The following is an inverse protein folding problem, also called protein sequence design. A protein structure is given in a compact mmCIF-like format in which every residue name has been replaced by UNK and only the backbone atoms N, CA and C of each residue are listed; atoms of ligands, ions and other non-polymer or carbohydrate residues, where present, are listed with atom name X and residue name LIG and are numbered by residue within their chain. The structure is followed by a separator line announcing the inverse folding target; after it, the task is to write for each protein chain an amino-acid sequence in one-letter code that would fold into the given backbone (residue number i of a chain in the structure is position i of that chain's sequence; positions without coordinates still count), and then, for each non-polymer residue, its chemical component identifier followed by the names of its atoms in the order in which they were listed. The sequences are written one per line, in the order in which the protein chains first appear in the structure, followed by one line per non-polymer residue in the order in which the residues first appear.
data_IF_336736565015
#
_entry.id   IF_336736565015
#
_cell.length_a   1.000
_cell.length_b   1.000
_cell.length_c   1.000
_cell.angle_alpha   90.00
_cell.angle_beta   90.00
_cell.angle_gamma   90.00
#
_symmetry.space_group_name_H-M   'P 1'
#
loop_
_entity.id
_entity.type
_entity.pdbx_description
1 polymer ?
#
# COMPACT_ATOMS: atom_id res chain seq x y z
N UNK A 1 53.38 -7.93 71.99
CA UNK A 1 52.65 -7.42 71.67
C UNK A 1 51.39 -8.11 70.71
N UNK A 2 50.95 -8.97 71.02
CA UNK A 2 50.01 -9.91 69.85
C UNK A 2 48.82 -8.97 69.57
N UNK A 3 48.36 -9.15 68.64
CA UNK A 3 46.87 -8.40 68.44
C UNK A 3 46.12 -9.80 67.98
N UNK A 4 45.06 -9.95 68.72
CA UNK A 4 43.88 -10.71 68.80
C UNK A 4 43.03 -10.56 67.01
N UNK A 5 43.26 -11.35 66.31
CA UNK A 5 42.39 -11.67 65.20
C UNK A 5 40.84 -11.75 65.67
N UNK A 6 39.68 -11.04 65.73
CA UNK A 6 38.84 -10.96 65.99
C UNK A 6 37.91 -11.91 64.99
N UNK A 7 37.33 -13.26 65.76
CA UNK A 7 36.75 -14.03 64.91
C UNK A 7 35.24 -13.33 64.71
N UNK A 8 35.15 -13.19 62.95
CA UNK A 8 33.71 -12.83 62.87
C UNK A 8 32.61 -13.67 63.13
N UNK A 9 31.49 -13.71 63.59
CA UNK A 9 30.29 -14.25 64.17
C UNK A 9 30.02 -15.03 62.74
N UNK A 10 29.33 -16.28 63.29
CA UNK A 10 29.02 -17.50 62.62
C UNK A 10 27.61 -17.00 61.89
N UNK A 11 27.21 -16.06 62.23
CA UNK A 11 26.04 -15.75 61.09
C UNK A 11 26.11 -15.18 59.75
N UNK A 12 27.39 -15.09 59.15
CA UNK A 12 27.90 -14.98 57.89
C UNK A 12 27.30 -15.68 57.00
N UNK A 13 27.53 -17.75 57.40
CA UNK A 13 27.08 -18.50 56.77
C UNK A 13 25.54 -18.35 56.20
N UNK A 14 24.33 -18.28 57.74
CA UNK A 14 23.41 -18.65 57.97
C UNK A 14 22.74 -17.66 56.98
N UNK A 15 23.06 -16.51 57.06
CA UNK A 15 22.04 -15.60 56.54
C UNK A 15 22.65 -15.56 54.69
N UNK A 16 23.84 -16.12 54.06
CA UNK A 16 24.37 -16.64 53.17
C UNK A 16 23.29 -17.56 52.62
N UNK A 17 23.12 -18.33 53.12
CA UNK A 17 22.45 -19.55 52.91
C UNK A 17 20.47 -19.53 52.80
N UNK A 18 20.61 -18.11 53.52
CA UNK A 18 19.22 -18.13 53.84
C UNK A 18 18.91 -17.28 53.07
N UNK A 19 19.75 -16.01 52.60
CA UNK A 19 19.68 -15.23 51.17
C UNK A 19 19.90 -16.67 49.80
N UNK A 20 20.41 -17.42 49.42
CA UNK A 20 20.72 -18.22 48.56
C UNK A 20 19.51 -18.72 48.55
N UNK A 21 18.77 -19.25 49.76
CA UNK A 21 17.76 -20.66 49.67
C UNK A 21 16.30 -19.30 49.33
N UNK A 22 16.64 -18.08 49.72
CA UNK A 22 15.36 -17.20 49.04
C UNK A 22 15.40 -16.63 47.69
N UNK A 23 16.76 -16.48 47.47
CA UNK A 23 16.95 -16.48 45.99
C UNK A 23 16.09 -17.46 45.07
N UNK A 24 16.32 -18.53 45.50
CA UNK A 24 16.13 -19.58 44.20
C UNK A 24 14.74 -20.65 45.15
N UNK A 25 13.95 -20.90 45.30
CA UNK A 25 12.42 -21.13 45.91
C UNK A 25 12.66 -22.92 45.41
N UNK A 26 12.63 -23.47 46.35
CA UNK A 26 12.66 -24.62 46.80
C UNK A 26 11.54 -25.44 45.74
N UNK A 27 11.68 -25.47 44.29
CA UNK A 27 10.74 -25.98 44.25
C UNK A 27 11.62 -27.62 42.66
N UNK A 28 10.92 -28.40 42.90
CA UNK A 28 11.20 -29.44 42.24
C UNK A 28 11.07 -29.91 40.77
N UNK A 29 11.06 -28.44 40.50
CA UNK A 29 11.49 -28.07 39.05
C UNK A 29 13.17 -27.12 38.66
N UNK A 30 13.52 -26.95 39.95
CA UNK A 30 14.76 -25.90 39.85
C UNK A 30 15.51 -26.26 39.29
N UNK A 31 15.95 -27.63 38.73
CA UNK A 31 16.86 -28.13 37.93
C UNK A 31 16.70 -27.64 36.40
N UNK A 32 15.43 -27.92 35.99
CA UNK A 32 14.65 -27.42 34.42
C UNK A 32 15.03 -26.12 34.55
N UNK A 33 14.61 -25.27 35.29
CA UNK A 33 14.71 -24.11 35.32
C UNK A 33 16.55 -23.53 35.74
N UNK A 34 17.84 -23.84 36.21
CA UNK A 34 18.79 -23.74 35.57
C UNK A 34 19.22 -24.19 34.14
N UNK A 35 18.59 -25.08 33.73
CA UNK A 35 18.76 -25.13 32.19
C UNK A 35 17.97 -24.44 31.02
N UNK A 36 16.50 -23.93 31.48
CA UNK A 36 15.75 -23.61 30.54
C UNK A 36 16.24 -22.21 30.65
N UNK A 37 16.79 -21.39 31.77
CA UNK A 37 16.88 -20.17 31.56
C UNK A 37 18.19 -19.55 31.04
N UNK A 38 19.14 -19.81 30.84
CA UNK A 38 20.22 -19.26 29.41
C UNK A 38 19.65 -19.49 28.71
N UNK A 39 18.90 -20.48 27.83
CA UNK A 39 18.13 -20.91 26.59
C UNK A 39 17.44 -19.62 26.69
N UNK A 40 16.77 -19.43 27.97
CA UNK A 40 15.98 -18.85 27.20
C UNK A 40 16.20 -16.88 27.38
N UNK A 41 17.40 -16.58 28.40
CA UNK A 41 18.38 -15.66 28.09
C UNK A 41 18.77 -15.26 26.80
N UNK A 42 19.77 -16.66 26.25
CA UNK A 42 20.42 -16.53 24.83
C UNK A 42 18.88 -16.48 23.44
N UNK A 43 17.98 -16.75 23.68
CA UNK A 43 16.64 -17.07 22.77
C UNK A 43 16.57 -15.39 22.37
N UNK A 44 16.06 -15.11 23.93
CA UNK A 44 15.35 -13.66 23.85
C UNK A 44 16.38 -12.57 23.23
N UNK A 45 17.89 -12.77 24.08
CA UNK A 45 18.83 -11.95 23.38
C UNK A 45 19.18 -11.88 22.23
N UNK A 46 18.80 -13.02 21.61
CA UNK A 46 19.18 -13.24 19.84
C UNK A 46 17.81 -12.75 18.98
N UNK A 47 16.86 -12.59 19.27
CA UNK A 47 15.36 -11.91 19.20
C UNK A 47 15.74 -10.89 19.35
N UNK A 48 16.12 -9.91 20.16
CA UNK A 48 16.42 -8.61 20.56
C UNK A 48 17.10 -7.85 19.28
N UNK A 49 18.10 -8.59 19.16
CA UNK A 49 19.41 -8.51 19.06
C UNK A 49 19.45 -8.39 16.85
N UNK A 50 18.32 -9.41 16.44
CA UNK A 50 17.91 -9.67 15.43
C UNK A 50 16.94 -8.70 15.28
N UNK A 51 15.98 -8.08 15.91
CA UNK A 51 14.96 -7.26 15.93
C UNK A 51 15.63 -5.45 15.61
N UNK A 52 16.76 -5.61 16.45
CA UNK A 52 17.37 -4.46 16.08
C UNK A 52 18.53 -4.34 15.17
N UNK A 53 18.72 -5.72 14.46
CA UNK A 53 19.83 -5.37 13.31
C UNK A 53 18.63 -4.79 11.95
N UNK A 54 17.37 -5.69 12.12
CA UNK A 54 16.15 -5.82 11.42
C UNK A 54 15.51 -4.11 11.23
N UNK A 55 15.28 -3.50 12.44
CA UNK A 55 15.21 -2.08 11.86
C UNK A 55 16.06 -1.30 11.93
N UNK A 56 17.42 -1.12 12.16
CA UNK A 56 18.61 -0.71 12.21
C UNK A 56 18.83 -0.86 10.44
N UNK A 57 18.81 -2.01 9.97
CA UNK A 57 18.69 -2.00 8.44
C UNK A 57 17.81 -1.46 7.79
N UNK A 58 16.25 -1.48 7.44
CA UNK A 58 15.47 -0.87 7.37
C UNK A 58 15.40 0.84 7.34
N UNK A 59 15.93 1.09 8.42
CA UNK A 59 16.27 2.61 8.32
C UNK A 59 17.76 3.18 7.76
N UNK A 60 18.24 2.29 7.63
CA UNK A 60 19.69 2.45 6.91
C UNK A 60 19.38 2.46 4.99
N UNK A 61 18.34 1.41 4.81
CA UNK A 61 17.79 1.26 3.45
C UNK A 61 17.22 2.68 3.15
N UNK A 62 16.03 3.22 3.86
CA UNK A 62 15.30 4.02 4.33
C UNK A 62 15.92 5.32 3.76
N UNK A 63 17.17 5.74 4.35
CA UNK A 63 17.85 6.50 4.29
C UNK A 63 19.04 7.41 3.42
N UNK A 64 19.55 5.88 2.92
CA UNK A 64 20.95 6.04 2.28
C UNK A 64 20.58 5.33 0.98
N UNK A 65 19.77 4.47 0.94
CA UNK A 65 19.49 3.73 -0.73
C UNK A 65 18.19 4.55 -1.39
N UNK A 66 17.31 4.85 -0.59
CA UNK A 66 16.00 5.52 -0.95
C UNK A 66 16.68 6.87 -2.17
N UNK A 67 15.37 7.17 -3.00
CA UNK A 67 15.63 8.57 -3.62
C UNK A 67 15.75 9.58 -3.19
N UNK A 68 16.72 10.43 -3.53
CA UNK A 68 17.00 12.13 -3.10
C UNK A 68 15.88 12.83 -3.03
N UNK A 69 15.15 12.59 -4.17
CA UNK A 69 13.14 13.33 -3.96
C UNK A 69 12.64 12.53 -5.03
N UNK A 70 11.60 11.56 -5.03
CA UNK A 70 10.90 10.45 -5.36
C UNK A 70 10.02 11.83 -6.64
N UNK A 71 9.47 13.36 -6.11
CA UNK A 71 8.92 13.84 -6.84
C UNK A 71 9.73 14.67 -7.88
N UNK A 72 10.93 15.05 -7.77
CA UNK A 72 12.00 15.46 -8.71
C UNK A 72 11.70 14.22 -9.85
N UNK A 73 11.46 15.16 -11.24
CA UNK A 73 11.71 13.78 -11.90
C UNK A 73 12.33 14.87 -13.09
N UNK A 74 13.28 15.88 -12.92
CA UNK A 74 14.80 16.39 -13.47
C UNK A 74 15.58 15.38 -13.50
N UNK A 75 16.28 15.02 -14.54
CA UNK A 75 17.68 14.86 -15.18
C UNK A 75 18.11 16.38 -14.96
N UNK A 76 19.73 14.90 -14.07
CA UNK A 76 20.80 15.89 -13.92
C UNK A 76 22.10 15.53 -14.71
N UNK A 77 22.59 15.67 -15.52
CA UNK A 77 23.73 15.89 -16.61
C UNK A 77 25.16 14.95 -15.38
N UNK A 78 25.36 13.74 -15.48
CA UNK A 78 26.74 13.27 -14.64
C UNK A 78 27.44 12.58 -15.45
N UNK A 79 28.94 12.65 -15.42
CA UNK A 79 29.60 12.53 -16.82
C UNK A 79 31.00 11.43 -15.49
N UNK A 80 31.17 10.04 -15.68
CA UNK A 80 32.40 9.78 -15.24
C UNK A 80 33.66 9.52 -16.59
N UNK A 81 34.66 10.18 -15.89
CA UNK A 81 35.76 10.16 -16.33
C UNK A 81 36.56 8.57 -16.31
N UNK A 82 37.13 8.60 -18.17
CA UNK A 82 37.68 7.08 -17.92
C UNK A 82 38.96 6.61 -16.67
N UNK A 83 39.05 5.90 -16.15
CA UNK A 83 39.75 5.65 -14.76
C UNK A 83 39.26 5.81 -13.85
N UNK A 84 38.41 6.66 -13.55
CA UNK A 84 37.32 7.32 -12.55
C UNK A 84 37.44 5.76 -10.96
N UNK A 85 38.18 6.48 -9.91
CA UNK A 85 37.47 5.15 -8.89
C UNK A 85 36.24 5.04 -8.51
N UNK A 86 35.97 3.85 -7.73
CA UNK A 86 34.76 4.42 -7.28
C UNK A 86 34.40 5.19 -6.30
N UNK A 87 35.71 5.40 -5.87
CA UNK A 87 35.55 6.55 -4.71
C UNK A 87 35.35 7.63 -5.22
N UNK A 88 35.93 7.94 -6.14
CA UNK A 88 35.74 9.36 -6.57
C UNK A 88 34.44 9.29 -7.39
N UNK A 89 33.99 8.40 -8.19
CA UNK A 89 33.08 8.29 -8.49
C UNK A 89 31.71 8.70 -7.61
N UNK A 90 31.44 8.43 -6.77
CA UNK A 90 30.59 8.12 -5.15
C UNK A 90 30.36 9.69 -4.90
N UNK A 91 32.06 10.24 -4.47
CA UNK A 91 31.79 11.60 -3.77
C UNK A 91 31.04 12.57 -5.05
N UNK A 92 31.67 12.18 -6.39
CA UNK A 92 30.71 13.49 -7.07
C UNK A 92 29.19 13.24 -7.58
N UNK A 93 28.81 11.87 -6.86
CA UNK A 93 27.35 11.39 -7.03
C UNK A 93 26.74 12.30 -5.95
N UNK A 94 27.45 11.85 -4.49
CA UNK A 94 26.52 13.12 -3.34
C UNK A 94 26.98 14.39 -3.84
N UNK A 95 27.76 15.09 -4.40
CA UNK A 95 28.34 16.63 -4.51
C UNK A 95 26.62 16.84 -6.08
N UNK A 96 26.76 16.15 -6.53
CA UNK A 96 25.59 16.12 -7.33
C UNK A 96 23.95 16.23 -6.69
N UNK A 97 24.24 15.77 -5.59
CA UNK A 97 23.18 15.88 -4.80
C UNK A 97 21.81 14.31 -5.23
N UNK A 98 22.83 13.84 -5.92
CA UNK A 98 21.83 11.69 -6.78
C UNK A 98 21.91 11.00 -5.56
N UNK A 99 23.10 11.00 -4.28
CA UNK A 99 22.89 10.00 -2.87
C UNK A 99 23.37 10.86 -2.44
N UNK A 100 22.56 10.25 -1.14
CA UNK A 100 22.38 10.72 0.10
C UNK A 100 24.18 10.60 0.98
N UNK A 101 24.72 9.51 0.75
CA UNK A 101 26.09 9.27 1.52
C UNK A 101 27.23 8.23 0.03
N UNK A 102 28.14 9.05 0.32
CA UNK A 102 29.17 8.44 -0.73
C UNK A 102 29.74 7.19 -0.60
N UNK A 103 29.73 7.15 0.80
CA UNK A 103 30.41 6.23 1.97
C UNK A 103 30.09 4.80 1.46
N UNK A 104 28.81 5.33 2.09
CA UNK A 104 27.55 3.91 1.87
C UNK A 104 27.38 3.60 0.86
N UNK A 105 26.88 4.07 -0.34
CA UNK A 105 27.15 4.24 -1.96
C UNK A 105 28.56 2.94 -2.22
N UNK A 106 29.62 3.39 -2.12
CA UNK A 106 30.74 2.89 -1.84
C UNK A 106 30.72 1.28 -1.50
N UNK A 107 30.47 1.49 -0.67
CA UNK A 107 29.86 -0.11 -0.09
C UNK A 107 28.77 -1.35 -0.33
N UNK A 108 28.06 -0.32 -0.92
CA UNK A 108 27.09 -0.84 -1.06
C UNK A 108 27.60 -1.50 -2.90
N UNK A 109 27.97 -0.48 -3.87
CA UNK A 109 28.58 -1.06 -4.97
C UNK A 109 29.83 -2.20 -4.70
N UNK A 110 30.68 -2.13 -3.77
CA UNK A 110 31.84 -3.13 -3.17
C UNK A 110 30.90 -4.51 -3.23
N UNK A 111 30.46 -4.30 -2.14
CA UNK A 111 29.39 -5.01 -1.43
C UNK A 111 28.83 -6.19 -2.23
N UNK A 112 28.09 -5.59 -3.23
CA UNK A 112 27.66 -6.24 -4.73
C UNK A 112 28.20 -6.69 -5.61
N UNK A 113 30.05 -6.49 -5.38
CA UNK A 113 30.70 -7.02 -6.87
C UNK A 113 30.77 -6.13 -7.94
N UNK A 114 30.10 -4.87 -8.30
CA UNK A 114 29.78 -4.70 -9.20
C UNK A 114 30.69 -2.61 -9.41
N UNK A 115 31.07 -2.24 -8.50
CA UNK A 115 32.11 -1.37 -7.95
C UNK A 115 32.99 -1.43 -9.69
N UNK A 116 33.67 -2.14 -9.48
CA UNK A 116 34.71 -2.05 -10.83
C UNK A 116 33.88 -2.30 -11.80
N UNK A 117 32.46 -2.36 -12.14
CA UNK A 117 31.66 -2.68 -13.52
C UNK A 117 31.23 -1.45 -14.20
N UNK A 118 31.07 0.03 -13.39
CA UNK A 118 31.27 1.17 -13.67
C UNK A 118 31.92 1.10 -14.76
N UNK A 119 30.80 1.79 -15.93
CA UNK A 119 31.57 2.41 -17.01
C UNK A 119 32.05 3.94 -17.17
N UNK A 120 32.31 4.41 -17.61
CA UNK A 120 33.32 5.79 -18.30
C UNK A 120 32.24 6.25 -19.12
N UNK A 121 31.25 7.41 -18.97
CA UNK A 121 30.69 7.63 -20.02
C UNK A 121 29.88 9.24 -19.44
N UNK A 122 28.99 9.62 -20.31
CA UNK A 122 27.96 10.63 -19.71
C UNK A 122 26.48 9.94 -19.46
N UNK A 123 25.88 10.54 -18.30
CA UNK A 123 25.06 9.88 -18.16
C UNK A 123 23.74 10.71 -17.77
N UNK A 124 22.51 10.27 -17.95
CA UNK A 124 21.61 11.61 -16.96
C UNK A 124 20.99 10.35 -16.34
N UNK A 125 21.44 11.72 -15.06
CA UNK A 125 21.02 10.18 -13.62
C UNK A 125 19.82 11.55 -13.21
N UNK A 126 18.58 11.17 -12.32
CA UNK A 126 17.69 11.93 -11.28
C UNK A 126 17.48 11.58 -10.38
N UNK A 127 17.60 12.33 -9.08
CA UNK A 127 17.18 12.60 -7.94
C UNK A 127 16.08 11.67 -7.47
N UNK A 128 15.26 11.09 -8.29
CA UNK A 128 14.08 10.22 -8.34
C UNK A 128 14.54 8.70 -8.35
N UNK A 129 15.92 8.69 -8.87
CA UNK A 129 16.35 7.22 -8.88
C UNK A 129 16.98 6.90 -7.42
N UNK A 130 17.03 5.48 -6.51
CA UNK A 130 17.26 5.11 -5.66
C UNK A 130 18.99 4.63 -6.10
N UNK A 131 20.04 4.76 -4.72
CA UNK A 131 21.22 4.41 -5.08
C UNK A 131 21.49 3.12 -6.16
N UNK A 132 20.43 2.09 -5.86
CA UNK A 132 20.89 0.91 -6.79
C UNK A 132 20.31 1.22 -8.15
N UNK A 133 19.95 1.34 -8.55
CA UNK A 133 19.07 2.57 -9.80
C UNK A 133 20.53 3.12 -10.59
N UNK A 134 20.91 3.94 -9.66
CA UNK A 134 22.44 4.96 -10.29
C UNK A 134 23.05 3.90 -10.72
N UNK A 135 23.53 2.94 -9.79
CA UNK A 135 24.68 1.62 -9.98
C UNK A 135 24.56 1.23 -10.85
N UNK A 136 22.92 0.65 -11.08
CA UNK A 136 22.92 -0.40 -12.58
C UNK A 136 22.89 1.00 -13.69
N UNK A 137 22.82 1.72 -13.49
CA UNK A 137 22.70 2.65 -14.94
C UNK A 137 23.63 2.61 -15.33
N UNK A 138 25.05 3.21 -14.07
CA UNK A 138 26.58 3.00 -14.18
C UNK A 138 27.23 2.13 -14.52
N UNK A 139 26.69 1.28 -14.76
CA UNK A 139 27.20 -0.76 -15.15
C UNK A 139 26.83 -0.67 -16.25
N UNK A 140 25.25 -0.48 -16.83
CA UNK A 140 24.86 -0.89 -18.12
C UNK A 140 25.81 0.02 -19.10
N UNK A 141 26.61 0.92 -18.87
CA UNK A 141 27.27 1.94 -19.77
C UNK A 141 26.64 2.34 -20.66
N UNK A 142 25.17 2.45 -20.97
CA UNK A 142 24.51 3.37 -22.03
C UNK A 142 24.39 4.69 -21.74
N UNK A 143 24.69 5.07 -20.96
CA UNK A 143 24.94 6.71 -20.85
C UNK A 143 23.74 7.53 -20.58
N UNK A 144 22.22 7.15 -21.25
CA UNK A 144 20.93 7.15 -21.16
C UNK A 144 20.08 6.66 -20.38
N UNK A 145 19.06 6.92 -19.39
CA UNK A 145 18.19 6.29 -18.87
C UNK A 145 17.30 5.69 -19.65
N UNK A 146 16.92 4.01 -20.06
CA UNK A 146 16.13 3.79 -20.04
C UNK A 146 15.12 3.67 -19.30
N UNK A 147 14.04 5.15 -19.01
CA UNK A 147 13.07 5.63 -18.92
C UNK A 147 11.64 4.96 -20.23
N UNK A 148 10.94 4.57 -18.91
CA UNK A 148 9.69 3.78 -20.13
C UNK A 148 8.48 5.00 -19.48
N UNK A 149 7.22 5.16 -19.61
CA UNK A 149 6.01 5.54 -19.66
C UNK A 149 5.62 4.89 -19.64
N UNK A 150 4.33 4.73 -17.76
CA UNK A 150 3.36 3.83 -17.80
C UNK A 150 2.27 4.72 -17.57
N UNK A 151 0.89 4.07 -18.02
CA UNK A 151 -0.01 4.50 -17.28
C UNK A 151 -1.09 4.24 -16.68
N UNK A 152 -1.01 4.43 -14.94
CA UNK A 152 -1.99 3.83 -14.54
C UNK A 152 -3.72 4.44 -14.91
N UNK A 153 -4.17 3.82 -14.81
CA UNK A 153 -6.24 3.77 -15.19
C UNK A 153 -6.77 3.72 -14.36
N UNK A 154 -7.82 5.23 -14.09
CA UNK A 154 -8.84 4.86 -13.01
C UNK A 154 -9.37 3.57 -13.11
N UNK A 155 -9.70 3.11 -11.59
CA UNK A 155 -10.76 1.46 -11.95
C UNK A 155 -9.72 0.61 -11.93
N UNK A 156 -8.11 0.36 -12.21
CA UNK A 156 -7.92 -0.62 -12.03
C UNK A 156 -7.61 -1.14 -10.42
N UNK A 157 -7.29 -2.07 -10.75
CA UNK A 157 -7.27 -3.17 -9.02
C UNK A 157 -5.65 -3.21 -9.28
N UNK A 158 -4.80 -3.48 -7.96
CA UNK A 158 -3.80 -4.06 -7.36
C UNK A 158 -3.29 -4.83 -8.29
N UNK A 159 -4.02 -5.87 -8.86
CA UNK A 159 -3.72 -7.16 -9.70
C UNK A 159 -3.54 -6.44 -11.16
N UNK A 160 -4.65 -5.67 -11.50
CA UNK A 160 -4.61 -5.06 -13.09
C UNK A 160 -3.15 -3.91 -13.52
N UNK A 161 -2.73 -3.26 -12.14
CA UNK A 161 -1.93 -2.68 -12.20
C UNK A 161 -0.28 -3.76 -12.18
N UNK A 162 -0.48 -4.93 -11.47
CA UNK A 162 0.89 -5.94 -11.52
C UNK A 162 0.67 -6.75 -12.87
N UNK A 163 -0.21 -7.02 -13.56
CA UNK A 163 -0.65 -7.33 -14.57
C UNK A 163 -0.08 -6.35 -15.59
N UNK A 164 0.10 -5.34 -15.93
CA UNK A 164 0.17 -4.51 -17.08
C UNK A 164 1.74 -4.42 -16.79
N UNK A 165 2.04 -4.28 -15.79
CA UNK A 165 3.55 -3.88 -15.32
C UNK A 165 4.51 -5.32 -16.02
N UNK A 166 3.93 -6.47 -15.71
CA UNK A 166 4.70 -7.68 -16.26
C UNK A 166 4.81 -7.61 -17.16
N UNK A 167 3.45 -7.38 -18.25
CA UNK A 167 3.13 -7.45 -19.69
C UNK A 167 4.11 -6.44 -20.36
N UNK A 168 4.37 -5.12 -19.69
CA UNK A 168 5.79 -4.20 -20.21
C UNK A 168 6.75 -4.77 -19.63
N UNK A 169 6.99 -6.31 -19.38
CA UNK A 169 8.49 -6.55 -19.20
C UNK A 169 9.17 -5.49 -17.41
N UNK A 170 8.66 -4.77 -17.50
CA UNK A 170 9.02 -4.11 -15.94
C UNK A 170 9.14 -4.84 -14.88
N UNK A 171 8.38 -5.30 -14.52
CA UNK A 171 8.09 -6.70 -13.21
C UNK A 171 8.75 -7.81 -14.16
N UNK A 172 9.90 -9.02 -13.52
CA UNK A 172 9.83 -10.21 -14.04
C UNK A 172 8.87 -11.14 -13.56
N UNK A 173 8.20 -10.55 -12.41
CA UNK A 173 7.02 -11.71 -11.55
C UNK A 173 6.30 -10.59 -10.90
N UNK A 174 4.86 -10.73 -11.14
CA UNK A 174 4.02 -10.28 -10.38
C UNK A 174 3.83 -10.25 -9.01
N UNK A 175 4.77 -11.51 -7.97
CA UNK A 175 4.22 -12.22 -6.54
C UNK A 175 5.18 -11.04 -5.87
N UNK A 176 6.56 -10.67 -5.87
CA UNK A 176 6.72 -9.58 -5.29
C UNK A 176 5.83 -8.10 -5.03
N UNK A 177 5.41 -7.77 -6.05
CA UNK A 177 4.75 -6.55 -6.11
C UNK A 177 3.54 -6.35 -5.28
N UNK A 178 2.45 -7.79 -5.42
CA UNK A 178 1.43 -8.40 -4.93
C UNK A 178 1.42 -8.25 -3.31
N UNK A 179 2.88 -8.90 -3.49
CA UNK A 179 3.17 -9.36 -1.65
C UNK A 179 3.28 -7.45 -0.83
N UNK A 180 4.20 -6.93 -1.59
CA UNK A 180 4.16 -5.41 -0.27
C UNK A 180 3.06 -4.89 -0.68
N UNK A 181 1.96 -5.12 -1.69
CA UNK A 181 0.63 -4.52 -1.88
C UNK A 181 -0.39 -5.06 -0.83
N UNK A 182 0.28 -6.25 -0.22
CA UNK A 182 -1.13 -7.17 0.86
C UNK A 182 -0.42 -6.48 1.94
N UNK A 183 0.06 -6.51 2.61
CA UNK A 183 0.57 -5.85 3.94
C UNK A 183 0.45 -4.51 4.04
N UNK A 184 0.95 -3.92 3.02
CA UNK A 184 1.16 -2.04 3.25
C UNK A 184 1.88 -1.79 4.33
N UNK A 185 2.88 -2.74 5.21
CA UNK A 185 3.80 -2.28 6.12
C UNK A 185 4.75 -1.19 6.09
N UNK A 186 5.51 -1.96 5.41
CA UNK A 186 6.82 -1.55 4.50
C UNK A 186 6.34 0.37 3.60
N UNK A 187 5.02 0.74 4.29
CA UNK A 187 4.60 1.82 3.32
C UNK A 187 4.15 2.69 4.73
N UNK A 188 4.28 2.44 6.16
CA UNK A 188 4.09 2.92 7.23
C UNK A 188 4.23 4.32 7.39
N UNK A 189 5.42 4.84 6.30
CA UNK A 189 5.99 6.26 6.44
C UNK A 189 5.06 7.02 5.60
N UNK A 190 3.65 7.15 5.32
CA UNK A 190 3.02 7.59 4.33
C UNK A 190 1.48 7.46 5.37
N UNK A 191 1.74 9.22 6.08
CA UNK A 191 0.62 8.96 7.08
C UNK A 191 -0.81 8.66 6.80
N UNK A 192 -1.50 8.73 5.58
CA UNK A 192 -2.58 7.74 5.46
C UNK A 192 -2.63 6.43 4.91
N UNK A 193 -1.42 5.80 5.04
CA UNK A 193 -1.27 4.56 5.37
C UNK A 193 -1.54 3.96 6.55
N UNK A 194 -0.52 4.82 7.29
CA UNK A 194 -0.33 4.37 8.86
C UNK A 194 -1.67 4.88 9.64
N UNK A 195 -2.67 5.33 8.78
CA UNK A 195 -4.04 6.08 9.12
C UNK A 195 -5.05 4.59 8.81
N UNK A 196 -4.78 4.45 7.84
CA UNK A 196 -5.32 3.03 7.65
C UNK A 196 -5.14 1.89 8.24
N UNK A 197 -3.78 1.92 8.55
CA UNK A 197 -3.66 0.07 9.18
C UNK A 197 -3.99 0.33 11.02
N UNK A 198 -4.44 1.32 11.14
CA UNK A 198 -4.71 1.45 12.43
C UNK A 198 -6.33 0.88 12.28
N UNK A 199 -7.08 0.46 11.45
CA UNK A 199 -8.11 0.16 11.20
C UNK A 199 -8.52 -1.38 11.19
N UNK A 200 -9.16 -2.05 12.32
CA UNK A 200 -9.28 -3.72 12.36
C UNK A 200 -9.65 -4.25 11.64
N UNK A 201 -9.74 -3.16 10.34
CA UNK A 201 -10.80 -4.15 8.70
C UNK A 201 -9.64 -4.66 8.13
N UNK A 202 -8.07 -3.78 7.85
CA UNK A 202 -7.16 -4.16 7.57
C UNK A 202 -6.95 -5.17 6.71
N UNK A 203 -6.47 -6.78 7.73
CA UNK A 203 -6.27 -8.04 7.68
C UNK A 203 -7.24 -9.07 7.13
N UNK A 204 -8.69 -8.27 6.89
CA UNK A 204 -9.79 -8.68 5.73
C UNK A 204 -9.45 -8.18 4.71
N UNK A 205 -8.93 -7.27 3.99
CA UNK A 205 -8.39 -6.42 2.60
C UNK A 205 -7.81 -8.05 1.71
N UNK A 206 -8.19 -7.54 0.44
CA UNK A 206 -7.43 -8.37 -0.41
C UNK A 206 -6.12 -7.77 -0.66
N UNK A 207 -5.81 -6.42 -0.45
CA UNK A 207 -4.72 -6.19 -0.70
C UNK A 207 -5.04 -4.52 0.27
N UNK A 208 -4.10 -4.62 1.18
CA UNK A 208 -3.60 -2.93 2.01
C UNK A 208 -3.87 -2.02 1.20
N UNK A 209 -3.11 -2.20 0.27
CA UNK A 209 -2.42 -0.80 -0.84
C UNK A 209 -3.66 -0.53 -1.66
N UNK A 210 -4.83 -1.15 -1.52
CA UNK A 210 -5.78 -1.09 -2.98
C UNK A 210 -6.67 0.11 -2.23
N UNK A 211 -7.03 1.22 -3.53
CA UNK A 211 -7.32 2.25 -3.42
C UNK A 211 -6.41 3.13 -3.37
N UNK A 212 -4.81 3.47 -3.11
CA UNK A 212 -3.77 3.89 -2.62
C UNK A 212 -2.66 4.26 -3.94
N UNK A 213 -2.74 3.38 -4.75
CA UNK A 213 -1.98 3.00 -5.66
C UNK A 213 -2.60 4.40 -6.84
N UNK A 214 -2.10 5.96 -6.94
CA UNK A 214 -2.85 6.94 -7.58
C UNK A 214 -2.87 6.71 -8.96
N UNK A 215 -3.75 6.29 -10.12
CA UNK A 215 -4.10 6.74 -11.25
C UNK A 215 -3.30 8.02 -11.98
N UNK A 216 -2.66 7.94 -12.71
CA UNK A 216 -1.59 8.52 -13.39
C UNK A 216 -0.47 8.31 -14.51
N UNK A 217 -0.03 9.18 -15.25
CA UNK A 217 1.04 8.78 -16.03
C UNK A 217 2.25 8.99 -15.47
N UNK A 218 3.08 7.89 -15.85
CA UNK A 218 4.24 8.29 -14.61
C UNK A 218 5.58 7.64 -15.57
N UNK A 219 6.48 8.67 -15.93
CA UNK A 219 7.85 8.42 -16.45
C UNK A 219 8.65 7.55 -15.27
N UNK A 220 9.53 6.26 -16.01
CA UNK A 220 9.81 5.40 -14.40
C UNK A 220 10.92 4.96 -15.37
N UNK A 221 12.00 4.42 -14.67
CA UNK A 221 13.08 3.38 -14.87
C UNK A 221 12.92 1.94 -15.65
N UNK A 222 13.37 1.65 -16.34
CA UNK A 222 12.91 -0.04 -16.71
C UNK A 222 13.30 -0.58 -15.83
N UNK A 223 14.34 -0.34 -15.28
CA UNK A 223 15.29 -1.08 -14.05
C UNK A 223 14.35 -0.72 -12.52
N UNK A 224 13.13 0.01 -12.68
CA UNK A 224 12.65 0.11 -11.30
C UNK A 224 12.64 -1.29 -10.81
N UNK A 225 12.70 -1.46 -9.52
CA UNK A 225 11.80 -2.58 -8.49
C UNK A 225 10.36 -2.05 -8.28
N UNK A 226 9.75 -3.38 -7.53
CA UNK A 226 8.61 -3.03 -7.35
C UNK A 226 8.14 -2.16 -6.42
N UNK A 227 9.23 -2.33 -5.51
CA UNK A 227 8.98 -0.96 -4.26
C UNK A 227 9.12 0.24 -4.63
N UNK A 228 9.92 0.55 -5.56
CA UNK A 228 9.88 1.80 -6.07
C UNK A 228 9.13 2.73 -6.62
N UNK A 229 8.27 1.64 -7.51
CA UNK A 229 7.00 1.95 -8.51
C UNK A 229 5.94 2.35 -7.42
N UNK A 230 5.45 1.58 -6.70
CA UNK A 230 4.29 1.87 -5.68
C UNK A 230 5.09 2.56 -4.44
N UNK A 231 6.56 2.97 -4.17
CA UNK A 231 6.36 4.49 -3.64
C UNK A 231 6.12 5.38 -4.42
N UNK A 232 6.26 5.90 -5.81
CA UNK A 232 5.76 6.44 -6.75
C UNK A 232 4.47 7.15 -6.97
N UNK A 233 3.70 5.80 -7.03
CA UNK A 233 2.53 5.98 -7.26
C UNK A 233 2.23 6.65 -5.64
N UNK A 234 2.39 5.90 -4.56
CA UNK A 234 2.07 6.23 -3.20
C UNK A 234 2.26 7.83 -3.15
N UNK A 235 3.77 8.13 -3.63
CA UNK A 235 3.92 9.73 -3.13
C UNK A 235 2.58 10.70 -4.15
N UNK A 236 2.30 10.11 -5.49
CA UNK A 236 1.35 10.83 -6.37
C UNK A 236 -0.23 10.71 -5.48
N UNK A 237 -0.23 9.80 -4.58
CA UNK A 237 -1.43 9.56 -3.72
C UNK A 237 -1.47 10.57 -2.44
N UNK A 238 -0.58 11.30 -2.32
CA UNK A 238 -0.03 12.09 -0.78
C UNK A 238 -0.40 13.03 -1.33
N UNK A 239 0.36 13.80 -2.45
CA UNK A 239 0.20 15.09 -3.38
C UNK A 239 -1.34 15.45 -3.03
N UNK A 240 -1.77 14.37 -3.82
CA UNK A 240 -3.79 14.78 -3.66
C UNK A 240 -4.30 14.61 -1.78
N UNK A 241 -3.55 14.03 -1.61
CA UNK A 241 -4.10 14.31 0.08
C UNK A 241 -3.76 15.69 0.76
N UNK A 242 -2.71 15.93 0.35
CA UNK A 242 -2.20 17.83 0.45
C UNK A 242 -2.99 18.58 0.68
N UNK A 243 -4.41 18.19 -0.21
CA UNK A 243 -5.57 19.36 -1.24
C UNK A 243 -6.84 20.03 -0.16
N UNK A 244 -6.33 19.41 1.26
CA UNK A 244 -7.71 20.29 2.35
C UNK A 244 -8.97 18.53 2.50
N UNK A 245 -8.96 17.87 1.90
CA UNK A 245 -9.81 16.80 1.93
C UNK A 245 -9.98 16.38 3.16
N UNK A 246 -9.37 16.05 3.95
CA UNK A 246 -9.52 15.76 5.53
C UNK A 246 -10.68 16.48 6.11
N UNK A 247 -10.15 17.59 6.26
CA UNK A 247 -11.74 18.65 7.04
C UNK A 247 -13.26 18.34 6.04
N UNK A 248 -13.19 18.17 5.07
CA UNK A 248 -14.17 18.03 4.25
C UNK A 248 -15.09 16.49 4.59
N UNK A 249 -13.88 15.61 4.40
CA UNK A 249 -14.21 13.88 5.27
C UNK A 249 -14.93 14.05 6.63
N UNK A 250 -14.06 15.25 7.28
CA UNK A 250 -14.27 15.01 8.87
C UNK A 250 -16.08 15.83 9.11
N UNK A 251 -16.02 16.64 8.23
CA UNK A 251 -17.86 17.18 8.15
C UNK A 251 -19.07 16.24 7.30
N UNK A 252 -18.14 15.21 6.96
CA UNK A 252 -19.03 14.33 6.53
C UNK A 252 -19.23 12.91 7.62
N UNK A 253 -18.72 13.08 8.47
CA UNK A 253 -18.40 12.15 9.66
C UNK A 253 -17.75 10.80 8.91
N UNK A 254 -16.70 10.78 8.01
CA UNK A 254 -15.67 10.00 7.27
C UNK A 254 -14.33 9.72 7.39
N UNK A 255 -14.23 8.85 7.93
CA UNK A 255 -12.64 8.76 7.62
C UNK A 255 -11.68 9.16 5.90
N UNK A 256 -10.93 9.37 5.99
CA UNK A 256 -10.30 9.36 4.01
C UNK A 256 -10.26 7.84 3.81
N UNK A 257 -10.42 6.61 4.50
CA UNK A 257 -9.86 5.27 3.83
C UNK A 257 -11.13 5.19 3.43
N UNK A 258 -12.75 5.89 4.43
CA UNK A 258 -13.90 5.19 3.96
C UNK A 258 -14.58 6.47 2.85
N UNK A 259 -13.36 7.37 2.70
CA UNK A 259 -14.01 8.15 1.26
C UNK A 259 -13.22 7.83 0.30
N UNK A 260 -12.10 6.77 0.63
CA UNK A 260 -11.16 6.35 -1.05
C UNK A 260 -12.10 4.75 -1.25
N UNK A 261 -12.62 4.41 0.15
CA UNK A 261 -13.50 2.97 -0.20
C UNK A 261 -14.57 3.42 -1.29
N UNK A 262 -15.60 4.73 -0.81
CA UNK A 262 -16.34 4.85 -1.62
C UNK A 262 -16.30 5.27 -2.76
N UNK A 263 -15.66 5.98 -2.85
CA UNK A 263 -14.52 6.77 -4.50
C UNK A 263 -14.49 5.37 -5.31
N UNK A 264 -14.23 4.37 -4.91
CA UNK A 264 -13.52 3.11 -5.47
C UNK A 264 -14.94 2.58 -5.96
N UNK A 265 -16.08 2.22 -5.39
CA UNK A 265 -17.26 2.25 -5.28
C UNK A 265 -17.80 3.43 -6.68
N UNK A 266 -17.85 4.53 -6.73
CA UNK A 266 -18.09 5.23 -7.58
C UNK A 266 -17.45 4.87 -9.07
N UNK A 267 -16.42 5.02 -9.05
CA UNK A 267 -15.22 4.64 -10.27
C UNK A 267 -15.78 3.48 -10.39
N UNK A 268 -16.32 2.49 -9.91
CA UNK A 268 -17.04 1.26 -10.85
C UNK A 268 -18.18 1.25 -10.91
N UNK A 269 -19.26 2.27 -10.77
CA UNK A 269 -20.64 2.06 -10.56
C UNK A 269 -20.64 2.70 -11.73
N UNK A 270 -20.07 4.47 -12.50
CA UNK A 270 -20.63 5.12 -13.45
C UNK A 270 -19.80 5.76 -14.17
N UNK A 271 -19.93 6.76 -14.55
CA UNK A 271 -18.90 7.40 -15.95
C UNK A 271 -18.90 8.76 -15.11
N UNK A 272 -17.94 9.57 -15.27
CA UNK A 272 -17.63 11.00 -14.82
C UNK A 272 -18.33 11.85 -14.64
N UNK A 273 -19.59 12.11 -15.62
CA UNK A 273 -20.80 12.56 -15.33
C UNK A 273 -21.76 12.26 -14.09
N UNK A 274 -22.01 11.25 -14.07
CA UNK A 274 -22.71 10.95 -12.86
C UNK A 274 -22.03 10.44 -11.58
N UNK A 275 -20.51 10.52 -11.21
CA UNK A 275 -20.24 10.27 -10.05
C UNK A 275 -20.69 10.81 -8.77
N UNK A 276 -21.08 12.52 -9.29
CA UNK A 276 -21.86 12.89 -7.68
C UNK A 276 -23.32 12.77 -7.83
N UNK A 277 -23.89 12.28 -8.66
CA UNK A 277 -25.45 11.55 -8.55
C UNK A 277 -24.99 10.47 -7.66
N UNK A 278 -24.16 9.44 -7.81
CA UNK A 278 -23.96 8.03 -7.91
C UNK A 278 -23.75 8.12 -6.37
N UNK A 279 -22.87 9.04 -5.95
CA UNK A 279 -22.23 9.16 -4.41
C UNK A 279 -23.19 9.90 -4.05
N UNK A 280 -24.30 10.54 -4.19
CA UNK A 280 -25.72 10.96 -3.39
C UNK A 280 -26.72 9.94 -3.29
N UNK A 281 -26.51 8.80 -3.65
CA UNK A 281 -27.62 8.12 -3.62
C UNK A 281 -26.83 7.12 -2.37
N UNK A 282 -25.41 6.50 -2.78
CA UNK A 282 -24.60 6.23 -1.71
C UNK A 282 -24.92 6.79 -0.37
N UNK A 283 -24.21 8.21 -0.10
CA UNK A 283 -25.15 8.65 1.09
C UNK A 283 -26.25 8.78 1.18
N UNK A 284 -27.02 8.99 0.88
CA UNK A 284 -28.54 8.80 1.53
C UNK A 284 -28.51 7.11 1.96
N UNK A 285 -27.95 6.34 1.53
CA UNK A 285 -28.38 4.57 1.90
C UNK A 285 -27.64 4.96 3.19
N UNK A 286 -26.72 5.23 3.53
CA UNK A 286 -25.90 5.09 4.10
C UNK A 286 -26.56 6.02 5.50
N UNK A 287 -27.06 6.92 5.20
CA UNK A 287 -27.97 7.97 6.44
C UNK A 287 -29.08 7.06 6.50
N UNK A 288 -29.30 6.29 5.67
CA UNK A 288 -30.70 5.65 6.26
C UNK A 288 -30.49 3.86 6.57
N UNK A 289 -29.10 3.91 7.06
CA UNK A 289 -28.88 2.45 7.49
C UNK A 289 -29.29 1.68 6.90
N UNK A 290 -29.20 1.80 5.01
CA UNK A 290 -30.01 0.83 4.50
C UNK A 290 -28.24 0.02 3.79
N UNK A 291 -28.52 -1.30 3.48
CA UNK A 291 -27.36 -1.58 2.81
C UNK A 291 -27.46 -0.85 1.36
N UNK A 292 -25.70 -1.00 1.12
CA UNK A 292 -25.52 -0.14 -0.35
C UNK A 292 -25.48 -1.11 -1.42
N UNK A 293 -25.73 -2.58 -1.67
CA UNK A 293 -26.14 -3.60 -2.44
C UNK A 293 -25.53 -2.75 -4.22
N UNK A 294 -24.42 -3.09 -4.31
CA UNK A 294 -23.98 -2.29 -4.94
C UNK A 294 -22.77 -3.54 -5.83
N UNK A 295 -23.10 -4.21 -7.03
CA UNK A 295 -22.74 -5.25 -7.89
C UNK A 295 -21.37 -5.22 -8.12
N UNK A 296 -20.58 -4.20 -7.80
CA UNK A 296 -19.21 -4.15 -8.48
C UNK A 296 -18.70 -4.21 -6.98
N UNK A 297 -19.12 -4.14 -5.71
CA UNK A 297 -18.18 -5.00 -4.79
C UNK A 297 -18.19 -6.63 -4.88
N UNK A 298 -19.87 -7.15 -5.22
CA UNK A 298 -19.18 -8.72 -5.45
C UNK A 298 -18.88 -9.03 -6.76
N UNK A 299 -18.74 -8.11 -7.63
CA UNK A 299 -17.63 -8.22 -8.71
C UNK A 299 -15.86 -8.39 -8.55
N UNK A 300 -15.70 -7.59 -7.77
CA UNK A 300 -14.31 -7.97 -6.84
C UNK A 300 -14.38 -8.74 -5.78
N UNK A 301 -15.13 -9.19 -5.76
CA UNK A 301 -14.88 -10.44 -4.32
C UNK A 301 -15.01 -11.82 -4.90
N UNK A 302 -15.74 -11.64 -6.40
CA UNK A 302 -16.08 -13.26 -7.05
C UNK A 302 -14.96 -13.23 -8.19
N UNK A 303 -14.55 -11.88 -8.73
CA UNK A 303 -13.90 -12.21 -9.96
C UNK A 303 -15.31 -12.23 -11.22
N UNK A 304 -16.44 -12.21 -11.04
CA UNK A 304 -17.55 -11.72 -11.98
C UNK A 304 -17.17 -10.48 -12.73
N UNK A 305 -17.85 -10.89 -14.29
CA UNK A 305 -17.72 -9.74 -15.17
C UNK A 305 -18.98 -9.99 -15.69
N UNK A 306 -19.90 -10.62 -15.17
CA UNK A 306 -21.12 -10.39 -15.71
C UNK A 306 -22.23 -9.35 -15.07
N UNK A 307 -22.55 -8.69 -15.75
CA UNK A 307 -23.74 -7.70 -15.45
C UNK A 307 -25.05 -8.07 -14.60
N UNK A 308 -25.64 -8.88 -15.17
CA UNK A 308 -26.75 -10.01 -14.08
C UNK A 308 -26.25 -11.12 -13.25
N UNK A 309 -25.64 -10.79 -12.21
CA UNK A 309 -25.26 -11.60 -10.89
C UNK A 309 -26.74 -12.66 -10.05
N UNK A 310 -25.60 -13.80 -9.94
CA UNK A 310 -26.59 -15.19 -9.31
C UNK A 310 -26.98 -14.63 -7.80
N UNK A 311 -28.11 -15.43 -7.24
CA UNK A 311 -28.07 -15.67 -5.71
C UNK A 311 -27.14 -16.35 -5.23
N UNK A 312 -26.53 -17.20 -5.81
CA UNK A 312 -25.41 -17.02 -5.33
C UNK A 312 -24.15 -16.35 -5.03
N UNK A 313 -23.88 -15.37 -6.31
CA UNK A 313 -23.30 -14.15 -5.91
C UNK A 313 -23.20 -13.76 -5.26
N UNK A 314 -24.55 -12.59 -4.88
CA UNK A 314 -25.07 -11.98 -4.05
C UNK A 314 -24.84 -12.20 -2.68
N UNK A 315 -24.99 -13.64 -2.43
CA UNK A 315 -25.12 -14.29 -1.13
C UNK A 315 -23.42 -14.95 -0.79
N UNK A 316 -22.41 -14.54 -1.30
CA UNK A 316 -21.32 -14.72 -1.04
C UNK A 316 -20.80 -14.47 0.29
N UNK A 317 -20.14 -15.28 1.10
CA UNK A 317 -19.51 -14.72 1.85
C UNK A 317 -18.34 -13.89 2.10
N UNK A 318 -18.21 -12.57 2.15
CA UNK A 318 -17.06 -11.97 1.94
C UNK A 318 -17.27 -10.04 2.52
N UNK A 319 -16.40 -10.38 3.19
CA UNK A 319 -16.24 -8.68 3.67
C UNK A 319 -16.10 -7.57 2.63
N UNK A 320 -16.21 -7.75 1.76
CA UNK A 320 -16.76 -7.14 0.37
C UNK A 320 -17.90 -6.79 0.02
N UNK A 321 -18.91 -7.76 0.38
CA UNK A 321 -20.17 -7.64 0.21
C UNK A 321 -21.23 -6.61 0.56
N UNK A 322 -21.74 -5.86 -0.05
CA UNK A 322 -22.58 -4.92 0.41
C UNK A 322 -24.00 -5.14 0.39
N UNK A 323 -24.04 -6.11 -0.28
CA UNK A 323 -25.58 -7.04 0.08
C UNK A 323 -25.84 -7.25 1.25
N UNK A 324 -25.15 -8.41 1.68
CA UNK A 324 -25.55 -8.60 3.18
C UNK A 324 -25.42 -7.97 4.45
N UNK A 325 -24.36 -7.10 4.05
CA UNK A 325 -23.95 -5.98 5.20
C UNK A 325 -24.25 -4.86 5.00
N UNK A 326 -24.08 -3.75 5.95
CA UNK A 326 -24.90 -2.31 6.53
C UNK A 326 -23.64 -1.75 6.02
N UNK A 327 -23.25 -1.00 5.86
CA UNK A 327 -21.76 0.50 5.71
C UNK A 327 -21.13 0.24 4.44
N UNK A 328 -20.07 0.51 4.63
CA UNK A 328 -19.23 0.35 2.90
C UNK A 328 -18.46 -0.68 3.64
N UNK A 329 -17.76 -1.79 2.22
CA UNK A 329 -17.04 -2.68 2.40
C UNK A 329 -15.88 -2.75 2.88
N UNK A 330 -14.89 -3.35 3.07
CA UNK A 330 -13.96 -3.36 4.14
C UNK A 330 -12.73 -2.31 3.82
N UNK A 331 -12.70 -2.52 2.76
CA UNK A 331 -11.73 -1.21 1.74
C UNK A 331 -12.26 -1.08 0.66
N UNK A 332 -11.21 -0.28 -0.21
CA UNK A 332 -10.95 -0.34 -2.07
C UNK A 332 -11.52 -1.51 -2.50
N UNK A 333 -12.16 -0.82 -3.68
CA UNK A 333 -12.54 -2.47 -4.84
C UNK A 333 -11.20 -2.09 -6.00
N UNK A 334 -10.94 -0.70 -6.19
CA UNK A 334 -10.20 -0.19 -7.59
C UNK A 334 -9.46 1.12 -6.94
N UNK A 335 -8.41 1.36 -7.69
CA UNK A 335 -7.91 2.70 -7.77
C UNK A 335 -8.29 3.84 -8.56
N UNK A 336 -9.19 4.89 -7.24
CA UNK A 336 -10.08 5.80 -7.81
C UNK A 336 -9.21 6.95 -8.90
N UNK A 337 -9.94 7.74 -9.29
CA UNK A 337 -9.85 9.11 -9.92
C UNK A 337 -10.04 9.95 -8.75
N UNK A 338 -9.22 10.68 -9.15
CA UNK A 338 -9.30 12.10 -8.35
C UNK A 338 -10.61 13.06 -8.61
N UNK A 339 -11.81 12.46 -9.67
CA UNK A 339 -12.86 12.93 -9.92
C UNK A 339 -13.68 12.26 -9.48
N UNK A 340 -13.85 10.70 -8.38
CA UNK A 340 -14.48 10.33 -8.43
C UNK A 340 -14.14 10.56 -6.59
N UNK A 341 -12.98 10.36 -6.03
CA UNK A 341 -12.52 11.23 -4.84
C UNK A 341 -13.13 12.68 -4.46
N UNK A 342 -13.13 12.99 -5.46
CA UNK A 342 -13.97 15.03 -5.55
C UNK A 342 -15.00 14.34 -5.15
N UNK A 343 -16.00 13.49 -6.36
CA UNK A 343 -17.35 12.73 -5.80
C UNK A 343 -18.17 12.40 -4.83
N UNK A 344 -17.16 11.69 -4.18
CA UNK A 344 -17.10 11.09 -2.77
C UNK A 344 -17.03 12.12 -1.56
N UNK A 345 -16.32 13.36 -1.57
CA UNK A 345 -16.84 14.43 -0.78
C UNK A 345 -17.77 15.58 -1.06
N UNK A 346 -18.07 15.54 -2.22
CA UNK A 346 -19.32 16.82 -2.96
C UNK A 346 -20.23 15.83 -3.29
N UNK A 347 -21.29 14.95 -3.05
CA UNK A 347 -22.21 14.27 -3.37
C UNK A 347 -23.26 15.99 -4.06
N UNK A 348 -24.15 14.87 -5.40
CA UNK A 348 -25.10 15.95 -5.96
C UNK A 348 -26.00 16.46 -4.54
N UNK A 349 -25.69 17.84 -4.49
CA UNK A 349 -26.83 18.21 -3.69
C UNK A 349 -28.70 18.23 -3.84
N UNK A 350 -29.19 18.08 -4.84
CA UNK A 350 -30.03 18.10 -5.48
C UNK A 350 -30.51 16.37 -5.17
N UNK A 351 -30.16 15.61 -5.13
CA UNK A 351 -30.29 14.12 -5.19
C UNK A 351 -30.27 13.40 -4.32
N UNK A 352 -29.16 14.40 -3.10
CA UNK A 352 -29.13 14.20 -1.60
C UNK A 352 -30.37 14.80 -1.17
N UNK A 353 -30.84 16.25 -1.22
CA UNK A 353 -32.33 16.50 -0.94
C UNK A 353 -33.76 16.01 -1.33
N UNK A 354 -33.53 15.33 -2.70
CA UNK A 354 -34.87 14.97 -3.03
C UNK A 354 -34.58 13.24 -2.36
N UNK A 355 -33.34 12.74 -2.02
CA UNK A 355 -33.48 11.29 -1.46
C UNK A 355 -34.12 10.26 -2.28
N UNK A 356 -33.02 10.69 -3.46
CA UNK A 356 -32.71 9.54 -4.54
C UNK A 356 -31.74 8.30 -3.46
N UNK A 357 -32.27 7.27 -3.71
CA UNK A 357 -31.40 5.56 -3.37
C UNK A 357 -31.52 4.88 -4.05
N UNK A 358 -31.78 4.65 -5.57
CA UNK A 358 -31.55 3.90 -6.19
C UNK A 358 -30.75 4.22 -7.68
N UNK A 359 -30.29 3.40 -8.27
CA UNK A 359 -29.73 3.39 -9.56
C UNK A 359 -29.51 2.39 -10.57
N UNK A 360 -29.92 2.18 -11.55
CA UNK A 360 -29.41 0.94 -12.54
C UNK A 360 -29.27 1.22 -13.49
N UNK A 361 -28.64 0.64 -14.75
CA UNK A 361 -27.96 0.74 -16.14
C UNK A 361 -29.13 1.14 -16.95
N UNK A 362 -29.62 1.84 -17.62
CA UNK A 362 -30.17 1.96 -18.72
C UNK A 362 -29.68 0.68 -20.25
N UNK A 363 -28.09 0.88 -20.31
CA UNK A 363 -27.59 0.04 -21.25
C UNK A 363 -25.81 -0.07 -21.07
N UNK A 364 -25.77 -1.27 -20.87
CA UNK A 364 -24.25 -1.86 -20.58
C UNK A 364 -23.43 -1.07 -21.41
N UNK A 365 -23.60 -0.45 -22.90
CA UNK A 365 -22.75 -0.31 -23.88
C UNK A 365 -22.69 1.18 -23.64
N UNK A 366 -24.07 2.13 -22.97
CA UNK A 366 -23.29 3.41 -23.25
C UNK A 366 -23.13 3.89 -21.51
N UNK A 367 -23.46 3.10 -20.48
CA UNK A 367 -23.50 3.29 -19.36
C UNK A 367 -23.84 4.30 -18.76
N UNK A 368 -25.21 4.71 -19.08
CA UNK A 368 -25.71 5.67 -18.66
C UNK A 368 -26.81 5.08 -17.22
N UNK A 369 -27.13 5.88 -16.71
CA UNK A 369 -27.95 5.19 -15.14
C UNK A 369 -28.92 6.00 -15.62
N UNK A 370 -30.55 5.28 -14.98
CA UNK A 370 -31.17 5.67 -14.56
C UNK A 370 -31.68 5.85 -12.27
N UNK A 371 -32.03 7.15 -12.58
CA UNK A 371 -32.00 7.10 -10.82
C UNK A 371 -33.50 6.79 -10.30
N UNK A 372 -33.67 6.30 -9.03
CA UNK A 372 -35.04 6.04 -8.51
C UNK A 372 -34.95 6.53 -7.44
N UNK A 373 -36.15 6.68 -6.63
CA UNK A 373 -36.31 7.34 -5.14
C UNK A 373 -36.93 6.26 -4.23
N UNK A 374 -37.97 5.36 -5.58
CA UNK A 374 -38.72 4.40 -4.22
C UNK A 374 -38.08 3.10 -4.83
N UNK A 375 -38.18 1.98 -4.35
CA UNK A 375 -37.91 0.50 -4.63
C UNK A 375 -38.89 0.18 -5.43
N UNK A 376 -40.04 0.79 -5.88
CA UNK A 376 -40.94 0.53 -6.26
C UNK A 376 -40.61 0.95 -8.36
N UNK A 377 -40.39 2.12 -7.96
CA UNK A 377 -39.80 3.05 -9.21
C UNK A 377 -38.59 1.97 -9.77
N UNK A 378 -37.40 1.54 -9.14
CA UNK A 378 -36.50 1.13 -8.82
C UNK A 378 -36.83 -0.48 -9.95
N UNK A 379 -37.35 -1.16 -9.09
CA UNK A 379 -37.98 -2.21 -9.72
C UNK A 379 -38.82 -2.68 -11.04
N UNK A 380 -39.26 -1.14 -11.15
CA UNK A 380 -39.72 -0.90 -12.95
C UNK A 380 -38.84 -0.58 -13.81
N UNK A 381 -37.85 -0.02 -13.23
CA UNK A 381 -36.60 0.21 -14.35
C UNK A 381 -35.69 -0.49 -14.73
N UNK A 382 -35.46 -1.78 -13.52
CA UNK A 382 -35.06 -3.15 -13.81
C UNK A 382 -35.93 -4.01 -14.85
N UNK A 383 -36.70 -4.31 -14.67
CA UNK A 383 -37.57 -4.96 -15.38
C UNK A 383 -37.81 -4.46 -16.97
N UNK A 384 -37.69 -3.08 -17.10
CA UNK A 384 -37.31 -2.63 -18.57
C UNK A 384 -35.93 -2.62 -18.96
N UNK A 385 -35.13 -2.52 -17.84
CA UNK A 385 -33.99 -2.77 -18.81
C UNK A 385 -32.94 -4.10 -18.60
N UNK A 386 -33.07 -4.99 -17.67
CA UNK A 386 -32.67 -6.65 -17.37
C UNK A 386 -32.69 -7.02 -18.96
N UNK A 387 -33.44 -7.07 -19.89
CA UNK A 387 -33.26 -7.91 -21.12
C UNK A 387 -31.80 -7.48 -21.99
N UNK A 388 -31.34 -6.35 -21.71
CA UNK A 388 -30.37 -5.62 -22.17
C UNK A 388 -29.32 -5.98 -21.67
N UNK A 389 -29.15 -6.56 -20.32
CA UNK A 389 -28.28 -6.56 -19.42
C UNK A 389 -28.36 -8.04 -19.82
N UNK A 390 -29.05 -9.16 -20.06
CA UNK A 390 -28.91 -10.64 -20.41
C UNK A 390 -28.43 -10.76 -21.77
N UNK A 391 -28.55 -9.58 -22.69
CA UNK A 391 -28.13 -9.72 -24.25
C UNK A 391 -26.52 -9.51 -24.30
N UNK A 392 -26.30 -8.44 -23.14
CA UNK A 392 -24.84 -7.98 -23.07
C UNK A 392 -24.09 -9.09 -22.97
N UNK A 393 -24.74 -9.91 -21.31
CA UNK A 393 -23.68 -11.18 -20.93
C UNK A 393 -24.11 -12.37 -21.75
N UNK A 394 -24.99 -12.24 -22.50
CA UNK A 394 -24.50 -13.61 -23.55
C UNK A 394 -23.87 -13.55 -24.51
N UNK A 395 -23.87 -11.98 -25.29
CA UNK A 395 -23.09 -11.86 -26.24
C UNK A 395 -21.41 -11.77 -25.83
N UNK A 396 -21.20 -11.45 -24.84
CA UNK A 396 -19.90 -12.23 -24.22
C UNK A 396 -19.25 -13.16 -23.67
N UNK A 397 -20.30 -14.08 -23.99
CA UNK A 397 -20.08 -15.62 -23.38
C UNK A 397 -20.50 -15.84 -22.17
N UNK A 398 -20.79 -14.78 -21.33
CA UNK A 398 -20.70 -14.75 -19.66
C UNK A 398 -22.17 -15.62 -19.43
N UNK A 399 -22.81 -16.55 -19.35
CA UNK A 399 -23.75 -17.30 -18.75
C UNK A 399 -23.66 -17.88 -17.66
#
# INVERSE_FOLDING_TARGET
MAKKKKKRPVHDAEERELLESRRYGFFWYDWIWRILRPILVFTCSFVIICGLVYTGWQKVDDVFFSPMDSADGQTVAFSVKSGSSLSAVSRNLEEAGLIHNHTVFKYMADFMGMGQKIQSGDYELSRAMSATEILDQLISGDGKPLTTTITIIPGWTVEDVARYLAELKILGNTDEFLSLCKSGESYSGYYFIEEMMKTDTVSQRRYALEGYLSPNTYEIYTSSSADTIIKRLLTQMEAAYLTGYDERAQELGMTMDEVITLASMIEKEAKKSDFAKVSAVFHNRLKADMTLGSDVTIKYATGSEKMVLGDSELSVNSAYNTYTRKGLPVGPICNPSMDAIVAALYPDEQYVAQKYLYFCSTDPASGELHFSKTLEEHNAAVAMYRPLWEEYDRSRGLN
#
